data_IF_407333183311
#
_entry.id   IF_407333183311
#
_cell.length_a   1.000
_cell.length_b   1.000
_cell.length_c   1.000
_cell.angle_alpha   90.00
_cell.angle_beta   90.00
_cell.angle_gamma   90.00
#
_symmetry.space_group_name_H-M   'P 1'
#
loop_
_entity.id
_entity.type
_entity.pdbx_description
1 polymer ?
#
# COMPACT_ATOMS: atom_id res chain seq x y z
N UNK A 1 16.99 4.84 -24.99
CA UNK A 1 15.97 4.06 -25.69
C UNK A 1 14.24 4.70 -25.63
N UNK A 2 14.20 4.79 -26.78
CA UNK A 2 12.82 5.62 -27.07
C UNK A 2 11.51 4.23 -26.12
N UNK A 3 10.46 4.86 -25.78
CA UNK A 3 9.10 4.23 -25.71
C UNK A 3 8.69 3.33 -27.09
N UNK A 4 9.29 4.02 -28.31
CA UNK A 4 8.86 3.41 -29.61
C UNK A 4 9.62 1.86 -29.57
N UNK A 5 10.75 2.01 -29.70
CA UNK A 5 12.17 1.07 -29.51
C UNK A 5 11.78 -0.23 -28.96
N UNK A 6 11.23 0.01 -27.42
CA UNK A 6 10.92 -0.77 -26.85
C UNK A 6 9.36 -1.26 -26.88
N UNK A 7 8.58 -0.91 -27.57
CA UNK A 7 7.27 -1.51 -28.63
C UNK A 7 7.38 -2.63 -29.29
N UNK A 8 8.57 -2.10 -30.02
CA UNK A 8 8.90 -2.97 -31.00
C UNK A 8 9.85 -4.32 -30.90
N UNK A 9 10.70 -3.94 -29.25
CA UNK A 9 11.45 -5.32 -29.11
C UNK A 9 10.11 -6.42 -28.58
N UNK A 10 9.44 -5.68 -27.48
CA UNK A 10 8.43 -6.13 -27.28
C UNK A 10 7.80 -7.34 -28.50
N UNK A 11 6.80 -6.84 -29.45
CA UNK A 11 6.63 -7.01 -30.44
C UNK A 11 7.31 -8.42 -31.14
N UNK A 12 8.46 -8.29 -30.99
CA UNK A 12 9.44 -9.43 -31.51
C UNK A 12 9.55 -10.39 -30.57
N UNK A 13 9.00 -10.57 -29.52
CA UNK A 13 8.72 -11.96 -28.61
C UNK A 13 8.09 -12.77 -28.62
N UNK A 14 8.30 -14.22 -28.40
CA UNK A 14 6.78 -15.29 -28.33
C UNK A 14 5.89 -14.78 -27.88
N UNK A 15 4.97 -15.47 -27.95
CA UNK A 15 3.66 -15.07 -27.40
C UNK A 15 3.93 -14.80 -26.04
N UNK A 16 4.29 -16.39 -24.83
CA UNK A 16 4.59 -16.06 -23.64
C UNK A 16 4.94 -15.56 -23.21
N UNK A 17 6.23 -14.69 -23.44
CA UNK A 17 6.95 -13.94 -23.15
C UNK A 17 6.24 -12.21 -23.11
N UNK A 18 5.70 -11.82 -24.29
CA UNK A 18 4.91 -10.74 -24.25
C UNK A 18 3.66 -11.08 -23.05
N UNK A 19 2.80 -12.24 -22.58
CA UNK A 19 2.10 -12.66 -21.81
C UNK A 19 2.63 -12.07 -20.72
N UNK A 20 3.83 -12.72 -20.13
CA UNK A 20 4.29 -12.49 -19.02
C UNK A 20 5.12 -10.90 -18.78
N UNK A 21 5.46 -10.34 -19.56
CA UNK A 21 5.79 -9.06 -19.66
C UNK A 21 4.18 -7.82 -19.26
N UNK A 22 3.13 -8.27 -19.71
CA UNK A 22 1.60 -8.00 -19.80
C UNK A 22 1.30 -8.30 -18.15
N UNK A 23 1.28 -9.27 -17.85
CA UNK A 23 0.97 -9.69 -16.31
C UNK A 23 1.57 -8.66 -14.96
N UNK A 24 3.58 -9.09 -15.40
CA UNK A 24 3.87 -7.91 -14.54
C UNK A 24 3.75 -6.95 -14.23
N UNK A 25 3.64 -6.30 -15.63
CA UNK A 25 2.94 -4.38 -16.04
C UNK A 25 1.66 -4.20 -15.10
N UNK A 26 0.91 -5.11 -15.43
CA UNK A 26 -1.07 -5.10 -14.61
C UNK A 26 -0.81 -5.45 -13.00
N UNK A 27 0.53 -6.25 -12.58
CA UNK A 27 0.65 -6.67 -11.56
C UNK A 27 1.13 -5.65 -10.68
N UNK A 28 2.32 -4.58 -11.74
CA UNK A 28 3.04 -3.37 -10.87
C UNK A 28 1.87 -2.54 -10.92
N UNK A 29 1.20 -2.44 -12.15
CA UNK A 29 0.58 -1.18 -11.25
C UNK A 29 -1.09 -1.21 -10.43
N UNK A 30 -0.91 -2.54 -9.97
CA UNK A 30 -2.00 -2.84 -9.03
C UNK A 30 -1.24 -2.77 -7.43
N UNK A 31 -0.09 -3.34 -7.42
CA UNK A 31 0.55 -3.38 -6.64
C UNK A 31 1.33 -1.84 -5.79
N UNK A 32 1.00 -1.00 -7.29
CA UNK A 32 1.03 0.44 -6.66
C UNK A 32 -0.48 1.06 -5.92
N UNK A 33 -1.47 1.01 -5.76
CA UNK A 33 -2.64 1.03 -5.32
C UNK A 33 -2.30 0.76 -3.83
N UNK A 34 -2.07 -0.57 -3.89
CA UNK A 34 -2.18 -1.46 -2.60
C UNK A 34 -0.89 -0.53 -1.13
N UNK A 35 -0.08 -0.04 -1.63
CA UNK A 35 0.89 0.70 -1.22
C UNK A 35 0.26 1.43 -0.51
N UNK A 36 -0.37 2.16 -0.74
CA UNK A 36 -1.47 3.73 -0.71
C UNK A 36 -1.75 3.78 0.91
N UNK A 37 -2.74 2.79 1.28
CA UNK A 37 -3.05 2.31 2.45
C UNK A 37 -2.41 2.11 2.98
N UNK A 38 -1.30 0.86 3.01
CA UNK A 38 0.18 0.92 4.07
C UNK A 38 0.72 2.51 4.30
N UNK A 39 1.44 3.34 3.56
CA UNK A 39 1.80 4.61 3.23
C UNK A 39 0.80 5.34 4.48
N UNK A 40 -0.33 5.50 3.94
CA UNK A 40 -1.41 6.47 4.83
C UNK A 40 -1.05 5.81 6.36
N UNK A 41 -1.42 4.34 6.69
CA UNK A 41 -1.12 3.89 7.57
C UNK A 41 0.08 4.04 8.62
N UNK A 42 1.04 4.24 7.77
CA UNK A 42 2.50 4.60 8.12
C UNK A 42 2.72 6.10 8.75
N UNK A 43 2.04 6.93 7.94
CA UNK A 43 2.15 8.04 8.14
C UNK A 43 1.10 8.80 8.94
N UNK A 44 -0.07 8.07 9.38
CA UNK A 44 -0.71 8.44 10.66
C UNK A 44 -0.06 7.74 12.20
N UNK A 45 1.32 6.27 11.85
CA UNK A 45 1.45 5.39 12.93
C UNK A 45 2.04 6.73 13.91
N UNK A 46 2.81 8.09 12.99
CA UNK A 46 3.95 9.01 13.30
C UNK A 46 3.03 9.87 14.43
N UNK A 47 1.93 10.75 13.66
CA UNK A 47 0.90 11.09 14.74
C UNK A 47 0.10 10.77 16.04
N UNK A 48 -0.09 9.28 15.83
CA UNK A 48 -0.43 8.91 17.04
C UNK A 48 0.70 8.55 17.60
N UNK A 49 2.24 8.69 17.62
CA UNK A 49 3.07 7.80 18.75
C UNK A 49 3.58 9.83 19.19
N UNK A 50 3.06 10.71 18.84
CA UNK A 50 3.75 11.93 18.79
C UNK A 50 2.90 13.17 19.43
N UNK A 51 1.44 12.56 19.53
CA UNK A 51 0.54 13.92 20.01
C UNK A 51 -0.28 12.62 21.09
N UNK A 52 -0.10 13.22 22.70
CA UNK A 52 -0.87 12.32 23.07
C UNK A 52 -2.45 12.70 23.07
N UNK A 53 -3.08 13.41 22.29
CA UNK A 53 -4.19 13.77 22.46
C UNK A 53 -5.17 13.36 21.11
N UNK A 54 -4.58 12.70 20.63
CA UNK A 54 -5.15 11.09 19.71
C UNK A 54 -5.31 10.13 20.37
N UNK A 55 -4.66 9.82 21.43
CA UNK A 55 -4.24 8.24 22.30
C UNK A 55 -5.16 8.82 23.74
N UNK A 56 -5.77 9.94 23.97
CA UNK A 56 -6.14 10.37 25.08
C UNK A 56 -6.55 9.48 26.08
N UNK A 57 -7.90 8.58 25.20
CA UNK A 57 -8.44 7.23 25.70
C UNK A 57 -7.87 6.28 25.89
N UNK A 58 -6.92 5.98 25.46
CA UNK A 58 -6.18 4.63 25.39
C UNK A 58 -6.08 3.96 26.86
N UNK A 59 -5.87 5.12 27.50
CA UNK A 59 -5.54 5.17 29.07
C UNK A 59 -6.75 5.12 29.64
N UNK A 60 -8.32 4.63 29.57
CA UNK A 60 -9.35 4.50 29.42
C UNK A 60 -9.32 2.82 29.26
N UNK A 61 -9.10 2.10 28.13
CA UNK A 61 -9.06 0.77 27.93
C UNK A 61 -8.11 -0.13 29.05
N UNK A 62 -7.11 0.01 30.35
CA UNK A 62 -7.21 -0.46 31.06
C UNK A 62 -7.96 -0.12 32.24
N UNK A 63 -8.64 0.98 32.72
CA UNK A 63 -9.78 1.06 33.84
C UNK A 63 -10.80 -0.06 33.67
N UNK A 64 -11.31 -0.43 35.25
CA UNK A 64 -11.49 -1.86 35.48
C UNK A 64 -13.42 -0.60 35.12
N UNK A 65 -13.81 -2.01 34.29
CA UNK A 65 -14.77 -1.09 34.00
C UNK A 65 -16.17 -1.01 35.30
N UNK A 66 -16.40 0.32 35.55
CA UNK A 66 -17.10 0.79 36.70
C UNK A 66 -18.78 0.11 36.92
N UNK A 67 -19.38 -1.27 36.40
CA UNK A 67 -20.72 -1.41 36.35
C UNK A 67 -21.20 -1.43 37.86
N UNK A 68 -22.17 -0.20 37.68
CA UNK A 68 -22.80 0.13 38.85
C UNK A 68 -23.69 -1.12 39.17
N UNK A 69 -23.71 -1.76 40.58
CA UNK A 69 -25.13 -2.96 40.69
C UNK A 69 -26.48 -2.25 41.01
#
# INVERSE_FOLDING_TARGET
MSTREILLIIKQLPFNERLLIIEKALKTLHESTDTQLEKAANSLMTDYQTDKELTAFTALDFEKFYETR
#
